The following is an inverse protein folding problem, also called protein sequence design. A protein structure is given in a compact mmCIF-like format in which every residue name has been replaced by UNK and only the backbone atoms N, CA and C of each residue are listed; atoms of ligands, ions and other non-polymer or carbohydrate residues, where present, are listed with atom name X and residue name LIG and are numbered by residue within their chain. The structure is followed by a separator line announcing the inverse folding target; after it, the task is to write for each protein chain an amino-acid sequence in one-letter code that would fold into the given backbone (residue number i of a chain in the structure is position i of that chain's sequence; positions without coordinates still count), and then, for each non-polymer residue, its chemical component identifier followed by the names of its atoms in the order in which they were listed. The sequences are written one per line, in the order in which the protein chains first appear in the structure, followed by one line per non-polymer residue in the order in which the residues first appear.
data_IF_315153313499
#
_entry.id   IF_315153313499
#
_cell.length_a   1.000
_cell.length_b   1.000
_cell.length_c   1.000
_cell.angle_alpha   90.00
_cell.angle_beta   90.00
_cell.angle_gamma   90.00
#
_symmetry.space_group_name_H-M   'P 1'
#
loop_
_entity.id
_entity.type
_entity.pdbx_description
1 polymer ?
#
# COMPACT_ATOMS: atom_id res chain seq x y z
N UNK A 1 -8.14 13.19 -8.72
CA UNK A 1 -8.61 12.23 -7.58
C UNK A 1 -7.46 11.62 -7.23
N UNK A 2 -7.46 10.97 -5.89
CA UNK A 2 -6.17 10.42 -5.04
C UNK A 2 -7.11 8.74 -5.15
N UNK A 3 -5.61 7.68 -5.12
CA UNK A 3 -5.95 6.55 -5.23
C UNK A 3 -5.52 6.70 -3.87
N UNK A 4 -5.64 5.15 -3.40
CA UNK A 4 -5.84 4.62 -1.99
C UNK A 4 -4.79 3.35 -1.59
N UNK A 5 -3.71 3.80 -1.02
CA UNK A 5 -2.74 2.49 -0.99
C UNK A 5 -2.88 1.87 0.24
N UNK A 6 -3.51 0.66 0.06
CA UNK A 6 -3.45 -0.24 1.36
C UNK A 6 -2.28 -1.66 1.69
N UNK A 7 -1.65 -1.30 2.87
CA UNK A 7 -0.66 -1.92 3.01
C UNK A 7 -1.15 -2.97 4.24
N UNK A 8 -1.24 -4.39 4.05
CA UNK A 8 -1.90 -5.38 4.51
C UNK A 8 -0.30 -6.29 4.90
N UNK A 9 -0.18 -6.03 6.52
CA UNK A 9 0.63 -6.63 7.30
C UNK A 9 0.32 -8.17 7.57
N UNK A 10 -0.67 -8.38 8.21
CA UNK A 10 -1.35 -9.75 8.56
C UNK A 10 -2.04 -10.36 7.72
N UNK A 11 -1.12 -11.22 6.68
CA UNK A 11 -2.28 -12.66 5.73
C UNK A 11 -1.31 -13.42 6.13
N UNK A 12 -2.86 -14.53 5.83
CA UNK A 12 -2.56 -15.74 6.13
C UNK A 12 -1.32 -16.94 5.60
N UNK A 13 -0.68 -16.06 4.75
CA UNK A 13 0.53 -16.60 3.71
C UNK A 13 2.13 -15.84 4.32
N UNK A 14 2.03 -15.32 5.12
CA UNK A 14 3.24 -14.62 5.59
C UNK A 14 3.63 -13.68 5.33
N UNK A 15 3.43 -13.21 3.54
CA UNK A 15 3.62 -12.47 2.67
C UNK A 15 2.69 -10.85 2.93
N UNK A 16 3.36 -9.97 3.33
CA UNK A 16 2.41 -8.55 3.64
C UNK A 16 2.02 -8.20 1.85
N UNK A 17 1.21 -7.78 1.62
CA UNK A 17 0.41 -7.27 0.23
C UNK A 17 0.33 -5.32 0.43
N UNK A 18 0.52 -4.75 -0.69
CA UNK A 18 0.19 -3.76 -0.88
C UNK A 18 -0.64 -3.18 -2.01
N UNK A 19 -1.73 -2.90 -1.63
CA UNK A 19 -3.02 -2.91 -3.04
C UNK A 19 -3.52 -1.24 -2.88
N UNK A 20 -3.23 -0.60 -4.34
CA UNK A 20 -3.26 0.39 -4.70
C UNK A 20 -5.23 0.73 -5.36
N UNK A 21 -5.76 0.85 -4.71
CA UNK A 21 -7.37 1.38 -5.08
C UNK A 21 -7.49 2.86 -5.67
N UNK A 22 -8.52 2.52 -6.47
CA UNK A 22 -8.95 4.13 -7.11
C UNK A 22 -9.81 5.04 -6.34
N UNK A 23 -10.38 6.32 -6.47
CA UNK A 23 -11.86 6.71 -5.68
C UNK A 23 -12.84 6.51 -5.83
N UNK A 24 -13.42 5.14 -6.43
CA UNK A 24 -14.42 4.14 -6.23
C UNK A 24 -14.11 2.86 -5.79
N UNK A 25 -12.90 2.51 -5.03
CA UNK A 25 -12.47 1.32 -4.39
C UNK A 25 -12.13 0.83 -5.60
N UNK A 26 -11.92 0.02 -6.88
CA UNK A 26 -11.62 -0.92 -7.46
C UNK A 26 -9.69 -0.88 -7.55
N UNK A 27 -9.79 -1.96 -7.69
CA UNK A 27 -8.49 -2.28 -7.87
C UNK A 27 -7.31 -1.92 -8.61
N UNK A 28 -6.65 -1.25 -8.79
CA UNK A 28 -5.34 -0.70 -9.99
C UNK A 28 -4.28 -1.37 -9.66
N UNK A 29 -3.70 -1.56 -8.71
CA UNK A 29 -2.77 -2.50 -8.66
C UNK A 29 -2.13 -3.07 -7.33
N UNK A 30 -1.83 -4.37 -7.64
CA UNK A 30 -1.65 -5.32 -6.29
C UNK A 30 0.09 -5.70 -6.29
N UNK A 31 0.47 -5.63 -5.48
CA UNK A 31 1.86 -5.83 -5.02
C UNK A 31 2.04 -6.74 -3.90
N UNK A 32 2.84 -8.24 -4.44
CA UNK A 32 3.15 -9.17 -2.98
C UNK A 32 4.46 -8.86 -2.64
N UNK A 33 4.34 -7.93 -1.22
CA UNK A 33 5.86 -7.91 -0.72
C UNK A 33 6.67 -8.61 0.06
N UNK A 34 7.81 -8.73 0.14
CA UNK A 34 8.54 -9.47 0.61
C UNK A 34 8.39 -9.68 2.19
N UNK A 35 7.92 -11.25 3.26
CA UNK A 35 7.96 -11.01 4.36
C UNK A 35 9.19 -10.29 5.19
N UNK A 36 9.73 -9.44 4.79
CA UNK A 36 10.87 -8.69 5.73
C UNK A 36 9.98 -7.22 5.82
N UNK A 37 8.96 -6.66 4.89
CA UNK A 37 8.52 -5.47 4.72
C UNK A 37 7.16 -5.48 5.54
N UNK A 38 7.57 -4.78 6.77
CA UNK A 38 6.78 -5.06 8.00
C UNK A 38 6.10 -3.15 8.25
N UNK A 39 7.15 -2.49 7.90
CA UNK A 39 7.11 -1.09 8.37
C UNK A 39 6.55 -0.33 7.16
N UNK A 40 5.52 0.84 7.15
CA UNK A 40 5.14 1.60 6.40
C UNK A 40 6.06 1.92 5.57
N UNK A 41 7.15 2.58 5.95
CA UNK A 41 8.39 3.13 5.35
C UNK A 41 8.69 2.44 4.40
N UNK A 42 8.73 0.91 5.08
CA UNK A 42 9.52 -0.21 4.01
C UNK A 42 8.30 -0.13 2.37
N UNK A 43 7.16 -0.20 2.96
CA UNK A 43 5.92 0.00 1.49
C UNK A 43 6.32 1.04 0.85
N UNK A 44 6.38 2.11 1.37
CA UNK A 44 7.15 3.74 0.64
C UNK A 44 8.32 3.08 -0.79
N UNK A 45 8.65 2.18 0.00
CA UNK A 45 9.81 2.36 -1.68
C UNK A 45 9.43 1.68 -2.59
N UNK A 46 8.49 0.61 -1.82
CA UNK A 46 8.21 -0.45 -3.45
C UNK A 46 6.53 0.29 -3.80
N UNK A 47 5.55 1.35 -3.07
CA UNK A 47 5.35 2.41 -3.92
C UNK A 47 5.62 2.91 -4.91
N UNK A 48 6.91 3.44 -4.53
CA UNK A 48 7.74 4.37 -5.69
C UNK A 48 8.29 3.46 -6.93
N UNK A 49 8.76 2.21 -6.40
CA UNK A 49 8.95 1.44 -7.22
C UNK A 49 7.67 1.35 -7.88
N UNK A 50 6.54 1.35 -7.80
CA UNK A 50 5.67 0.79 -8.85
C UNK A 50 5.08 2.20 -9.04
N UNK A 51 5.54 2.74 -9.31
CA UNK A 51 5.13 4.65 -10.00
C UNK A 51 4.43 5.43 -9.25
N UNK A 52 4.16 4.94 -7.60
CA UNK A 52 3.01 5.69 -6.78
C UNK A 52 3.62 6.79 -5.58
N UNK A 53 3.54 7.40 -5.21
CA UNK A 53 4.01 8.54 -4.39
C UNK A 53 3.29 8.58 -2.91
N UNK A 54 3.00 8.51 -2.30
CA UNK A 54 2.15 9.46 -0.49
C UNK A 54 1.82 10.64 -0.61
N UNK A 55 0.62 10.81 -0.69
CA UNK A 55 0.34 12.50 -0.96
C UNK A 55 0.49 12.83 1.07
N UNK A 56 -0.18 11.90 1.62
CA UNK A 56 -0.39 11.75 2.98
C UNK A 56 0.66 10.93 3.61
N UNK A 57 0.42 10.85 5.90
CA UNK A 57 0.78 9.84 5.68
C UNK A 57 -0.17 8.73 6.40
N UNK A 58 0.81 7.50 6.15
CA UNK A 58 -0.03 6.41 6.42
C UNK A 58 -0.75 6.66 8.08
N UNK A 59 -1.95 5.71 8.10
CA UNK A 59 -2.85 6.08 9.19
C UNK A 59 -3.76 3.98 9.14
N UNK A 60 -3.18 3.89 10.56
CA UNK A 60 -3.45 2.19 10.75
C UNK A 60 -4.92 1.93 10.48
N UNK A 61 -5.44 0.92 9.85
CA UNK A 61 -6.39 0.22 9.90
C UNK A 61 -6.52 -1.18 10.24
N UNK A 62 -7.69 -1.99 10.29
CA UNK A 62 -7.67 -3.25 10.91
C UNK A 62 -7.21 -4.56 10.67
N UNK A 63 -6.40 -4.10 9.54
CA UNK A 63 -5.27 -5.41 8.85
C UNK A 63 -3.92 -4.02 8.62
N UNK A 64 -3.93 -3.76 8.24
CA UNK A 64 -2.12 -2.58 8.19
C UNK A 64 -2.62 -1.44 8.55
N UNK A 65 -2.39 -1.39 7.15
CA UNK A 65 -2.18 0.66 7.30
C UNK A 65 -2.58 1.10 5.55
N UNK A 66 -2.83 2.19 5.75
CA UNK A 66 -3.86 2.97 4.56
C UNK A 66 -3.31 4.23 4.09
N UNK A 67 -3.04 4.71 2.64
CA UNK A 67 -2.61 6.13 2.67
C UNK A 67 -2.62 6.58 1.55
N UNK A 68 -3.25 7.77 0.97
CA UNK A 68 -3.64 8.37 -0.22
C UNK A 68 -2.40 8.52 -1.20
N UNK A 69 -2.78 8.31 -2.04
CA UNK A 69 -1.80 8.12 -2.99
C UNK A 69 -1.82 8.36 -4.34
N UNK A 70 -0.12 9.23 -5.31
CA UNK A 70 -0.47 9.88 -6.15
C UNK A 70 0.40 9.24 -7.52
N UNK A 71 -0.06 9.70 -8.61
CA UNK A 71 1.40 9.14 -10.03
C UNK A 71 2.69 9.62 -9.42
N UNK A 72 3.67 8.99 -9.70
CA UNK A 72 5.10 9.39 -9.27
C UNK A 72 5.33 9.91 -10.60
#
# INVERSE_FOLDING_TARGET
MANTAHFITATEDDNPVLTVRDDRGAEVTELELPPTVSEPTEADDELLAAGWSRSADWTTADDGYVAPVVPA
#
